data_IF_810613997144
#
_entry.id   IF_810613997144
#
_cell.length_a   1.000
_cell.length_b   1.000
_cell.length_c   1.000
_cell.angle_alpha   90.00
_cell.angle_beta   90.00
_cell.angle_gamma   90.00
#
_symmetry.space_group_name_H-M   'P 1'
#
loop_
_entity.id
_entity.type
_entity.pdbx_description
1 polymer ?
#
# COMPACT_ATOMS: atom_id res chain seq x y z
N UNK A 1 -9.69 17.14 -22.69
CA UNK A 1 -10.43 15.89 -23.21
C UNK A 1 -10.44 16.19 -24.92
N UNK A 2 -9.89 15.03 -25.61
CA UNK A 2 -10.44 14.93 -26.95
C UNK A 2 -11.23 14.32 -27.02
N UNK A 3 -12.53 15.04 -28.13
CA UNK A 3 -13.35 14.00 -28.18
C UNK A 3 -13.48 12.69 -29.18
N UNK A 4 -12.75 13.53 -30.18
CA UNK A 4 -12.52 12.42 -31.45
C UNK A 4 -11.81 10.97 -31.39
N UNK A 5 -10.74 11.49 -30.16
CA UNK A 5 -9.67 10.26 -30.24
C UNK A 5 -10.48 9.46 -28.85
N UNK A 6 -11.39 9.74 -28.20
CA UNK A 6 -12.35 9.03 -26.91
C UNK A 6 -13.18 8.29 -27.96
N UNK A 7 -13.59 8.73 -29.07
CA UNK A 7 -14.59 7.96 -29.70
C UNK A 7 -14.25 6.69 -30.23
N UNK A 8 -13.14 6.82 -30.71
CA UNK A 8 -12.01 6.02 -32.00
C UNK A 8 -11.94 4.36 -30.38
N UNK A 9 -11.54 5.17 -29.27
CA UNK A 9 -10.94 4.61 -28.34
C UNK A 9 -12.52 3.53 -27.63
N UNK A 10 -13.68 4.06 -27.65
CA UNK A 10 -14.43 3.42 -27.15
C UNK A 10 -15.03 2.29 -28.54
N UNK A 11 -15.51 3.12 -29.60
CA UNK A 11 -15.11 2.11 -30.95
C UNK A 11 -14.90 0.85 -30.86
N UNK A 12 -13.72 1.25 -30.39
CA UNK A 12 -13.02 -0.15 -30.24
C UNK A 12 -13.19 -1.00 -29.20
N UNK A 13 -13.12 -0.47 -28.09
CA UNK A 13 -13.32 -1.26 -26.81
C UNK A 13 -15.07 -2.00 -27.05
N UNK A 14 -15.86 -1.34 -27.64
CA UNK A 14 -17.21 -1.68 -27.94
C UNK A 14 -17.73 -2.13 -28.91
N UNK A 15 -16.60 -2.75 -29.68
CA UNK A 15 -16.58 -3.68 -31.10
C UNK A 15 -16.83 -5.52 -30.42
N UNK A 16 -16.59 -5.33 -28.94
CA UNK A 16 -16.29 -6.44 -28.15
C UNK A 16 -18.04 -7.08 -28.26
N UNK A 17 -18.98 -5.86 -28.12
CA UNK A 17 -19.99 -6.20 -27.45
C UNK A 17 -20.96 -6.21 -29.08
N UNK A 18 -20.64 -4.96 -30.14
CA UNK A 18 -21.44 -5.23 -31.47
C UNK A 18 -20.30 -5.45 -32.60
N UNK A 19 -20.90 -6.51 -33.31
CA UNK A 19 -20.36 -7.05 -34.18
C UNK A 19 -20.35 -6.49 -35.81
N UNK A 20 -20.89 -5.55 -35.92
CA UNK A 20 -21.11 -4.52 -37.07
C UNK A 20 -20.86 -3.22 -37.14
N UNK A 21 -20.47 -2.47 -37.87
CA UNK A 21 -19.89 -0.81 -38.08
C UNK A 21 -21.39 -0.35 -38.09
N UNK A 22 -22.16 -0.59 -38.57
CA UNK A 22 -23.81 -0.20 -38.39
C UNK A 22 -24.05 -0.02 -36.99
N UNK A 23 -23.85 -0.81 -35.98
CA UNK A 23 -23.86 0.09 -34.31
C UNK A 23 -23.58 1.29 -34.01
N UNK A 24 -22.41 1.86 -34.79
CA UNK A 24 -21.87 2.98 -34.22
C UNK A 24 -22.07 4.25 -35.17
N UNK A 25 -23.28 4.22 -36.33
CA UNK A 25 -23.62 4.88 -37.21
C UNK A 25 -23.98 5.69 -36.25
N UNK A 26 -24.01 6.97 -36.76
CA UNK A 26 -24.01 8.54 -36.25
C UNK A 26 -25.02 9.66 -36.83
N UNK A 27 -25.86 10.22 -35.69
CA UNK A 27 -26.79 11.40 -36.45
C UNK A 27 -26.05 12.84 -35.94
N UNK A 28 -25.10 13.86 -36.75
CA UNK A 28 -24.73 14.76 -36.22
C UNK A 28 -23.90 14.38 -35.24
N UNK A 29 -23.50 14.85 -33.91
CA UNK A 29 -22.71 14.37 -32.58
C UNK A 29 -23.10 13.29 -31.79
N UNK A 30 -24.16 12.35 -32.18
CA UNK A 30 -24.96 11.36 -31.22
C UNK A 30 -24.96 10.23 -32.13
N UNK A 31 -24.30 8.92 -31.38
CA UNK A 31 -25.00 7.74 -32.12
C UNK A 31 -26.89 7.57 -31.96
N UNK A 32 -26.61 6.76 -33.15
CA UNK A 32 -28.07 6.58 -33.22
C UNK A 32 -28.91 5.22 -32.79
N UNK A 33 -28.25 4.27 -31.95
CA UNK A 33 -28.89 3.24 -31.19
C UNK A 33 -29.11 3.33 -30.04
N UNK A 34 -29.75 3.49 -29.33
CA UNK A 34 -29.68 3.83 -28.21
C UNK A 34 -28.83 3.32 -26.50
N UNK A 35 -28.53 1.92 -26.71
CA UNK A 35 -28.01 1.13 -26.35
C UNK A 35 -26.29 2.00 -26.32
N UNK A 36 -25.79 2.03 -27.77
CA UNK A 36 -24.40 2.62 -28.18
C UNK A 36 -24.35 4.35 -27.71
N UNK A 37 -25.63 4.75 -27.42
CA UNK A 37 -26.10 6.17 -26.62
C UNK A 37 -25.43 5.95 -25.07
N UNK A 38 -25.68 5.15 -24.52
CA UNK A 38 -25.77 4.91 -23.11
C UNK A 38 -24.59 4.33 -22.47
N UNK A 39 -23.71 3.41 -23.30
CA UNK A 39 -22.42 3.01 -23.15
C UNK A 39 -21.45 4.65 -23.57
N UNK A 40 -22.01 5.02 -24.19
CA UNK A 40 -20.85 6.47 -24.78
C UNK A 40 -21.20 7.10 -23.78
N UNK A 41 -22.24 7.67 -23.06
CA UNK A 41 -22.59 8.69 -22.11
C UNK A 41 -21.89 8.21 -20.96
N UNK A 42 -21.72 7.08 -20.82
CA UNK A 42 -20.85 6.38 -19.43
C UNK A 42 -19.99 6.25 -19.71
N UNK A 43 -18.95 5.90 -20.54
CA UNK A 43 -17.89 5.73 -21.32
C UNK A 43 -17.10 7.69 -20.60
N UNK A 44 -18.20 8.75 -21.03
CA UNK A 44 -18.04 10.11 -21.06
C UNK A 44 -17.93 10.73 -20.11
N UNK A 45 -18.78 10.15 -19.27
CA UNK A 45 -18.83 10.61 -17.27
C UNK A 45 -17.64 9.69 -17.19
N UNK A 46 -17.12 8.69 -17.20
CA UNK A 46 -16.24 8.10 -16.35
C UNK A 46 -14.39 8.70 -16.88
N UNK A 47 -14.14 9.22 -18.33
CA UNK A 47 -13.62 9.79 -18.52
C UNK A 47 -13.21 11.16 -17.77
N UNK A 48 -14.54 12.43 -18.15
CA UNK A 48 -14.50 13.13 -17.32
C UNK A 48 -14.30 13.24 -15.93
N UNK A 49 -14.55 11.92 -15.39
CA UNK A 49 -13.92 11.55 -13.38
C UNK A 49 -12.43 11.20 -13.57
N UNK A 50 -12.17 10.78 -15.04
CA UNK A 50 -10.35 9.88 -14.61
C UNK A 50 -9.57 11.80 -15.12
N UNK A 51 -10.65 12.56 -16.11
CA UNK A 51 -9.39 13.53 -16.12
C UNK A 51 -9.38 14.67 -14.90
N UNK A 52 -10.37 14.71 -14.18
CA UNK A 52 -10.42 15.39 -13.20
C UNK A 52 -9.45 14.49 -11.85
N UNK A 53 -9.27 13.63 -11.70
CA UNK A 53 -8.37 12.62 -11.10
C UNK A 53 -6.95 12.72 -11.33
N UNK A 54 -7.04 13.32 -12.42
CA UNK A 54 -5.40 13.33 -12.96
C UNK A 54 -5.08 14.91 -12.53
N UNK A 55 -5.99 15.31 -12.72
CA UNK A 55 -5.64 17.14 -12.36
C UNK A 55 -5.68 17.31 -10.85
N UNK A 56 -6.05 16.06 -10.42
CA UNK A 56 -6.10 16.69 -8.46
C UNK A 56 -4.63 16.27 -8.53
N UNK A 57 -3.72 15.28 -9.08
CA UNK A 57 -2.70 14.35 -8.69
C UNK A 57 -2.03 15.18 -9.30
N UNK A 58 -1.56 15.65 -10.63
CA UNK A 58 -0.66 16.81 -11.05
C UNK A 58 -0.49 18.10 -10.20
N UNK A 59 -1.88 19.20 -9.17
CA UNK A 59 -1.59 19.60 -8.40
C UNK A 59 -0.65 19.04 -6.99
N UNK A 60 -0.88 17.77 -7.13
CA UNK A 60 -0.22 16.96 -5.77
C UNK A 60 1.27 16.64 -6.03
N UNK A 61 1.69 16.28 -7.20
CA UNK A 61 3.00 16.11 -7.40
C UNK A 61 4.18 17.47 -7.94
N UNK A 62 2.87 18.28 -7.74
CA UNK A 62 3.78 20.11 -7.55
C UNK A 62 3.96 20.12 -6.19
N UNK A 63 3.98 19.41 -5.23
CA UNK A 63 4.06 19.95 -4.11
C UNK A 63 4.87 18.84 -3.17
N UNK A 64 5.82 19.13 -1.96
CA UNK A 64 6.39 17.75 -1.77
C UNK A 64 5.81 16.67 -1.01
N UNK A 65 4.96 15.98 -1.34
CA UNK A 65 4.16 15.33 -1.25
C UNK A 65 4.34 13.29 -1.50
N UNK A 66 4.17 12.48 -1.19
CA UNK A 66 4.50 11.31 -1.43
C UNK A 66 3.18 10.68 -1.80
N UNK A 67 3.25 10.09 -3.07
CA UNK A 67 2.04 9.49 -3.55
C UNK A 67 2.11 7.99 -3.33
N UNK A 68 1.26 7.29 -2.50
CA UNK A 68 1.59 5.78 -2.11
C UNK A 68 0.27 5.17 -2.64
N UNK A 69 0.24 3.64 -3.36
CA UNK A 69 -0.51 3.02 -3.16
C UNK A 69 -1.16 3.12 -2.56
N UNK A 70 -2.78 2.80 -2.00
CA UNK A 70 -3.55 2.26 -1.16
C UNK A 70 -3.23 0.68 -0.80
N UNK A 71 -2.46 -0.23 -1.55
CA UNK A 71 -2.68 -1.42 -1.50
C UNK A 71 -1.38 -1.84 -1.16
N UNK A 72 -0.47 -0.25 -0.61
CA UNK A 72 0.99 -0.36 -0.12
C UNK A 72 1.14 0.64 1.07
N UNK A 73 0.04 0.37 1.58
CA UNK A 73 -0.73 0.53 3.23
C UNK A 73 -1.54 -0.36 4.23
N UNK A 74 -0.74 -0.85 5.18
CA UNK A 74 -1.91 -1.69 6.06
C UNK A 74 -2.45 -0.56 6.77
N UNK A 75 -3.32 -1.79 7.30
CA UNK A 75 -4.33 -1.36 8.15
C UNK A 75 -4.29 -1.75 9.52
N UNK A 76 -3.85 -0.87 10.70
CA UNK A 76 -3.59 -1.42 11.73
C UNK A 76 -4.61 -1.07 12.82
N UNK A 77 -4.92 -1.90 13.92
CA UNK A 77 -5.91 -1.02 15.09
C UNK A 77 -5.16 -1.06 16.51
N UNK A 78 -5.78 0.02 16.78
CA UNK A 78 -4.74 0.13 18.16
C UNK A 78 -5.74 -0.67 19.07
N UNK A 79 -4.83 -1.92 19.95
CA UNK A 79 -5.11 -2.32 21.03
C UNK A 79 -4.94 -1.52 22.45
N UNK A 80 -6.02 -1.35 23.25
CA UNK A 80 -5.67 -0.41 24.29
C UNK A 80 -4.98 -0.90 25.61
N UNK A 81 -5.10 -2.60 25.52
CA UNK A 81 -4.75 -3.35 26.24
C UNK A 81 -3.36 -3.54 26.52
N UNK A 82 -3.06 -3.48 24.87
CA UNK A 82 -1.42 -3.88 25.24
C UNK A 82 -0.65 -2.43 24.51
N UNK A 83 -1.28 -1.66 25.03
CA UNK A 83 -0.59 -0.33 23.84
C UNK A 83 0.02 -0.07 22.59
N UNK A 84 -0.34 -0.90 21.82
CA UNK A 84 0.23 -0.73 20.40
C UNK A 84 -1.06 -0.70 19.17
N UNK A 85 -0.39 -0.64 18.41
CA UNK A 85 -1.38 -1.21 16.36
C UNK A 85 -0.79 -2.38 16.22
N UNK A 86 -1.69 -3.18 15.94
CA UNK A 86 -1.85 -4.47 15.80
C UNK A 86 -2.91 -4.79 14.37
N UNK A 87 -2.27 -5.41 13.35
CA UNK A 87 -2.93 -6.14 11.76
C UNK A 87 -3.93 -6.97 11.84
N UNK A 88 -4.09 -7.55 13.36
CA UNK A 88 -5.27 -8.55 13.62
C UNK A 88 -5.73 -7.95 15.11
N UNK A 89 -7.03 -7.37 14.54
CA UNK A 89 -7.78 -6.97 15.33
C UNK A 89 -8.83 -7.87 16.23
N UNK A 90 -8.63 -9.17 15.48
CA UNK A 90 -10.02 -10.13 16.44
C UNK A 90 -8.60 -10.89 17.87
N UNK A 91 -7.74 -10.46 18.06
CA UNK A 91 -6.93 -10.76 19.34
C UNK A 91 -7.88 -9.66 20.33
N UNK A 92 -8.26 -8.47 20.09
CA UNK A 92 -8.74 -7.85 21.35
C UNK A 92 -10.15 -7.55 20.98
N UNK A 93 -10.81 -8.35 19.76
CA UNK A 93 -12.39 -7.76 19.69
C UNK A 93 -12.99 -9.33 19.62
N UNK A 94 -11.88 -10.32 20.14
CA UNK A 94 -13.01 -11.51 20.45
C UNK A 94 -14.05 -11.57 21.90
N UNK A 95 -14.29 -10.57 22.42
CA UNK A 95 -14.93 -10.12 23.63
C UNK A 95 -16.01 -9.31 22.75
N UNK A 96 -16.36 -8.88 21.86
CA UNK A 96 -17.40 -8.43 21.16
C UNK A 96 -18.58 -9.38 21.29
N UNK A 97 -20.23 -9.04 21.64
CA UNK A 97 -21.39 -9.87 21.77
C UNK A 97 -22.04 -9.11 20.66
N UNK A 98 -23.07 -10.05 20.43
CA UNK A 98 -23.61 -9.99 19.35
C UNK A 98 -24.70 -8.88 19.49
N UNK A 99 -24.65 -7.40 18.52
CA UNK A 99 -25.39 -6.48 19.47
C UNK A 99 -24.74 -5.49 19.94
N UNK A 100 -23.45 -5.37 20.44
CA UNK A 100 -22.48 -4.37 21.33
C UNK A 100 -21.87 -3.51 19.58
N UNK A 101 -21.57 -2.58 20.32
CA UNK A 101 -20.98 -1.69 19.23
C UNK A 101 -19.41 -1.04 20.14
N UNK A 102 -18.27 -1.40 19.39
CA UNK A 102 -17.07 -0.86 19.72
C UNK A 102 -16.41 0.20 18.80
N UNK A 103 -15.96 1.00 19.75
CA UNK A 103 -15.29 2.26 18.27
C UNK A 103 -13.45 1.78 18.38
N UNK A 104 -12.82 1.44 17.65
CA UNK A 104 -11.67 0.70 17.64
C UNK A 104 -10.82 2.13 16.70
N UNK A 105 -10.03 2.56 16.94
CA UNK A 105 -8.96 3.45 16.60
C UNK A 105 -8.40 2.68 15.64
N UNK A 106 -8.06 3.10 14.09
CA UNK A 106 -7.54 2.71 12.63
C UNK A 106 -6.53 3.70 12.61
N UNK A 107 -5.26 3.30 11.88
CA UNK A 107 -4.47 3.99 11.32
C UNK A 107 -3.85 3.04 10.15
N UNK A 108 -3.48 3.89 8.59
CA UNK A 108 -3.08 3.04 7.87
C UNK A 108 -1.72 3.64 8.25
N UNK A 109 -0.75 2.21 8.10
CA UNK A 109 0.91 2.63 7.93
C UNK A 109 1.37 2.17 6.58
N UNK A 110 2.64 2.79 6.75
CA UNK A 110 3.65 2.20 5.31
C UNK A 110 4.00 0.75 5.63
N UNK A 111 4.01 -0.43 5.23
CA UNK A 111 4.94 -1.58 5.21
C UNK A 111 6.50 -1.23 5.38
N UNK A 112 7.19 -0.56 6.06
CA UNK A 112 8.58 -0.63 5.87
C UNK A 112 9.23 -1.74 6.14
N UNK A 113 9.98 -2.14 4.86
CA UNK A 113 11.30 -3.29 4.77
C UNK A 113 11.56 -3.53 6.62
N UNK A 114 11.44 -5.05 6.23
CA UNK A 114 11.89 -5.74 7.33
C UNK A 114 13.65 -5.26 7.96
N UNK A 115 13.64 -4.91 8.98
CA UNK A 115 14.96 -4.74 9.49
C UNK A 115 15.64 -5.84 10.04
N UNK A 116 16.85 -5.94 9.99
CA UNK A 116 17.57 -7.02 10.87
C UNK A 116 18.32 -6.46 12.09
N UNK A 117 18.24 -6.87 13.77
CA UNK A 117 18.46 -6.71 14.63
C UNK A 117 19.46 -7.70 15.37
N UNK A 118 20.43 -7.35 15.59
CA UNK A 118 21.57 -8.28 16.63
C UNK A 118 22.38 -7.74 17.80
N UNK A 119 22.36 -8.24 19.20
CA UNK A 119 23.52 -7.80 19.93
C UNK A 119 24.42 -7.54 19.43
N UNK A 120 25.35 -6.35 19.99
CA UNK A 120 27.11 -6.27 19.62
C UNK A 120 27.35 -6.33 20.89
N UNK A 121 28.45 -6.34 20.91
CA UNK A 121 29.79 -6.16 21.86
C UNK A 121 30.17 -5.06 22.24
N UNK A 122 29.97 -4.42 23.76
CA UNK A 122 30.53 -3.22 23.73
C UNK A 122 32.06 -3.27 24.16
N UNK A 123 32.74 -2.38 23.49
CA UNK A 123 34.22 -3.03 23.86
C UNK A 123 34.63 -1.90 24.62
N UNK A 124 34.12 -1.24 25.30
CA UNK A 124 34.28 -0.48 26.62
C UNK A 124 33.86 -1.01 27.87
N UNK A 125 32.67 -1.17 27.80
CA UNK A 125 32.29 -2.13 29.11
C UNK A 125 32.68 -3.30 29.15
N UNK A 126 33.33 -3.91 28.20
CA UNK A 126 33.75 -5.51 27.69
C UNK A 126 32.26 -6.38 28.12
N UNK A 127 31.18 -5.99 27.30
CA UNK A 127 30.21 -6.99 27.69
C UNK A 127 29.14 -6.46 26.59
N UNK A 128 27.92 -7.70 26.15
CA UNK A 128 27.06 -7.59 25.39
C UNK A 128 26.00 -6.34 25.73
N UNK A 129 26.40 -5.54 24.59
CA UNK A 129 25.54 -4.32 24.52
C UNK A 129 24.34 -4.46 24.58
N UNK A 130 22.89 -3.72 24.21
CA UNK A 130 21.91 -3.69 23.96
C UNK A 130 21.92 -4.28 22.38
N UNK A 131 20.74 -4.33 21.55
CA UNK A 131 20.68 -4.67 20.30
C UNK A 131 20.69 -3.44 19.39
N UNK A 132 21.43 -3.17 18.14
CA UNK A 132 21.14 -2.69 17.16
C UNK A 132 20.33 -2.84 15.80
N UNK A 133 20.33 -2.19 15.16
CA UNK A 133 19.65 -2.50 13.36
C UNK A 133 20.79 -2.27 12.51
N UNK A 134 20.21 -3.32 11.51
CA UNK A 134 21.34 -3.12 10.38
C UNK A 134 20.73 -2.94 9.02
N UNK A 135 21.16 -2.88 8.18
CA UNK A 135 20.62 -2.83 6.48
C UNK A 135 20.63 -4.28 6.19
N UNK A 136 21.14 -5.26 6.09
CA UNK A 136 21.53 -6.59 5.59
C UNK A 136 21.57 -7.52 6.88
N UNK A 137 21.21 -8.17 6.25
CA UNK A 137 21.18 -9.89 7.19
C UNK A 137 22.50 -10.48 7.57
N UNK A 138 23.50 -10.17 6.47
CA UNK A 138 24.64 -10.63 6.79
C UNK A 138 25.68 -9.77 7.89
N UNK A 139 25.32 -8.55 7.88
CA UNK A 139 26.33 -7.54 9.05
C UNK A 139 25.61 -7.88 9.92
N UNK A 140 24.39 -8.10 10.36
CA UNK A 140 23.88 -8.66 11.90
C UNK A 140 24.55 -9.41 12.44
N UNK A 141 24.29 -10.63 11.04
CA UNK A 141 25.26 -12.21 11.54
C UNK A 141 26.77 -12.19 11.84
N UNK A 142 27.18 -11.25 11.33
CA UNK A 142 28.90 -10.90 11.25
C UNK A 142 28.83 -10.05 13.17
N UNK A 143 27.63 -9.30 12.99
CA UNK A 143 28.33 -8.63 14.49
C UNK A 143 27.12 -9.41 15.79
N UNK A 144 26.25 -10.85 15.40
CA UNK A 144 25.94 -11.69 16.48
C UNK A 144 27.47 -12.16 16.61
N UNK A 145 27.97 -12.84 15.38
CA UNK A 145 29.24 -13.90 15.64
C UNK A 145 29.89 -13.57 16.39
N UNK A 146 30.78 -11.84 16.35
CA UNK A 146 31.08 -11.63 17.11
C UNK A 146 31.20 -11.65 18.24
N UNK A 147 30.10 -10.97 18.69
CA UNK A 147 29.79 -10.64 20.26
C UNK A 147 29.59 -12.09 20.97
N UNK A 148 29.06 -13.22 20.20
CA UNK A 148 29.27 -14.68 20.68
C UNK A 148 30.38 -15.02 20.87
N UNK A 149 31.59 -15.01 20.32
CA UNK A 149 32.64 -15.22 20.36
C UNK A 149 33.71 -14.44 21.18
N UNK A 150 33.37 -13.34 21.40
CA UNK A 150 34.34 -12.22 22.42
C UNK A 150 33.16 -12.36 24.15
N UNK A 151 32.02 -13.11 23.73
CA UNK A 151 31.32 -13.36 25.02
C UNK A 151 32.12 -14.61 25.67
N UNK A 152 32.24 -15.87 24.46
CA UNK A 152 32.82 -17.01 25.27
C UNK A 152 34.69 -16.74 25.34
N UNK A 153 35.07 -16.33 24.50
CA UNK A 153 36.42 -16.03 25.04
C UNK A 153 36.95 -15.47 26.83
N UNK A 154 35.68 -14.82 27.04
CA UNK A 154 35.65 -13.97 28.24
C UNK A 154 35.03 -15.01 29.33
N UNK A 155 34.74 -16.25 29.05
CA UNK A 155 34.66 -17.15 30.11
C UNK A 155 35.36 -18.16 30.29
N UNK A 156 36.60 -18.05 29.36
CA UNK A 156 37.52 -19.42 28.95
C UNK A 156 39.15 -18.89 29.06
N UNK A 157 39.14 -17.55 29.99
CA UNK A 157 40.16 -16.38 30.35
C UNK A 157 40.05 -16.65 31.69
N UNK A 158 39.18 -17.41 32.27
CA UNK A 158 39.24 -17.63 33.83
C UNK A 158 39.37 -18.77 34.44
N UNK A 159 40.00 -19.68 33.93
CA UNK A 159 41.43 -20.79 34.06
C UNK A 159 42.67 -20.70 34.95
#
# INVERSE_FOLDING_TARGET
MDIQKQREAFESYAQKFFKTDKAFEKKGNQYIYDEVVMMWDCWITKQLEIDELKAKLEKLESGNHVLIKKSEIGDYYYDESEGIYIDEPDNFLTHLEAGEVQEVQCRGYFDLPSQYAARTWDEENQDVDTWKFFKSKEEAEKAAVYCEAKFAAQGEGHE
#
